data_IF_189072024303
#
_entry.id   IF_189072024303
#
_cell.length_a   1.000
_cell.length_b   1.000
_cell.length_c   1.000
_cell.angle_alpha   90.00
_cell.angle_beta   90.00
_cell.angle_gamma   90.00
#
_symmetry.space_group_name_H-M   'P 1'
#
loop_
_entity.id
_entity.type
_entity.pdbx_description
1 polymer ?
#
# COMPACT_ATOMS: atom_id res chain seq x y z
N UNK A 1 61.97 23.69 -17.62
CA UNK A 1 61.02 22.23 -17.50
C UNK A 1 60.15 22.37 -19.07
N UNK A 2 60.42 20.83 -19.71
CA UNK A 2 60.73 21.62 -21.43
C UNK A 2 58.67 21.34 -21.33
N UNK A 3 58.20 22.19 -22.82
CA UNK A 3 57.13 22.21 -23.17
C UNK A 3 56.27 21.01 -23.14
N UNK A 4 57.11 19.66 -24.37
CA UNK A 4 56.65 18.68 -24.49
C UNK A 4 56.16 17.56 -23.53
N UNK A 5 56.72 17.94 -22.08
CA UNK A 5 56.79 16.85 -21.37
C UNK A 5 55.48 18.11 -20.43
N UNK A 6 55.16 19.06 -20.52
CA UNK A 6 54.35 19.82 -19.82
C UNK A 6 52.36 18.86 -20.27
N UNK A 7 52.89 19.31 -22.06
CA UNK A 7 52.26 18.46 -22.79
C UNK A 7 51.43 17.07 -22.45
N UNK A 8 52.07 16.71 -22.25
CA UNK A 8 52.45 14.88 -22.22
C UNK A 8 51.65 14.71 -21.01
N UNK A 9 52.17 15.35 -19.64
CA UNK A 9 51.68 15.28 -18.40
C UNK A 9 50.35 16.10 -18.39
N UNK A 10 49.62 17.03 -19.02
CA UNK A 10 48.48 17.46 -19.26
C UNK A 10 47.44 16.28 -19.61
N UNK A 11 47.88 15.62 -21.08
CA UNK A 11 47.00 14.66 -21.58
C UNK A 11 47.01 13.77 -20.58
N UNK A 12 48.03 13.24 -19.89
CA UNK A 12 47.82 12.18 -19.07
C UNK A 12 46.60 12.32 -17.76
N UNK A 13 46.38 13.65 -17.42
CA UNK A 13 45.82 14.01 -16.25
C UNK A 13 44.57 14.23 -17.13
N UNK A 14 44.28 14.79 -18.14
CA UNK A 14 42.95 14.56 -18.88
C UNK A 14 42.52 12.64 -19.07
N UNK A 15 42.96 12.14 -19.77
CA UNK A 15 43.00 10.86 -19.33
C UNK A 15 42.38 10.18 -18.56
N UNK A 16 43.18 10.51 -17.17
CA UNK A 16 42.67 9.83 -15.56
C UNK A 16 41.39 10.57 -15.42
N UNK A 17 41.49 11.89 -15.56
CA UNK A 17 39.89 12.18 -15.17
C UNK A 17 38.92 11.98 -16.10
N UNK A 18 39.04 11.52 -17.31
CA UNK A 18 37.39 10.84 -18.39
C UNK A 18 38.04 9.26 -17.64
N UNK A 19 38.42 8.92 -17.53
CA UNK A 19 38.56 7.46 -16.74
C UNK A 19 37.55 7.62 -15.16
N UNK A 20 37.81 8.27 -14.48
CA UNK A 20 37.60 8.57 -12.91
C UNK A 20 35.86 9.22 -13.15
N UNK A 21 35.73 10.39 -14.13
CA UNK A 21 33.98 10.57 -14.40
C UNK A 21 33.32 8.87 -14.80
N UNK A 22 33.96 8.31 -15.62
CA UNK A 22 33.15 6.68 -16.16
C UNK A 22 33.04 6.61 -15.24
N UNK A 23 34.11 6.07 -14.51
CA UNK A 23 34.10 5.43 -13.24
C UNK A 23 33.08 5.38 -11.93
N UNK A 24 32.67 6.91 -12.02
CA UNK A 24 32.13 7.67 -11.05
C UNK A 24 30.29 7.27 -11.49
N UNK A 25 30.15 7.43 -12.81
CA UNK A 25 29.20 7.28 -13.81
C UNK A 25 28.40 5.88 -13.84
N UNK A 26 29.24 5.02 -13.57
CA UNK A 26 28.58 3.34 -13.79
C UNK A 26 28.49 3.21 -12.40
N UNK A 27 29.33 3.61 -11.27
CA UNK A 27 28.65 3.88 -9.68
C UNK A 27 27.61 4.30 -9.72
N UNK A 28 27.37 5.69 -10.12
CA UNK A 28 25.75 5.99 -10.00
C UNK A 28 24.79 5.22 -10.60
N UNK A 29 25.00 4.47 -11.98
CA UNK A 29 24.40 3.65 -12.71
C UNK A 29 23.97 2.22 -11.72
N UNK A 30 25.09 1.40 -11.20
CA UNK A 30 25.18 0.78 -9.78
C UNK A 30 23.92 1.37 -8.63
N UNK A 31 24.21 2.68 -7.93
CA UNK A 31 23.81 2.70 -7.11
C UNK A 31 22.16 3.17 -7.88
N UNK A 32 21.71 3.97 -8.59
CA UNK A 32 20.21 3.93 -8.78
C UNK A 32 19.55 2.67 -9.17
N UNK A 33 19.98 1.87 -9.22
CA UNK A 33 19.16 0.25 -9.44
C UNK A 33 19.07 0.08 -8.11
N UNK A 34 19.74 0.12 -7.35
CA UNK A 34 19.48 -0.15 -5.53
C UNK A 34 18.54 1.09 -4.94
N UNK A 35 18.10 2.21 -5.60
CA UNK A 35 17.66 2.92 -4.82
C UNK A 35 15.78 3.05 -4.75
N UNK A 36 15.22 2.32 -5.53
CA UNK A 36 13.85 1.94 -5.57
C UNK A 36 13.45 0.26 -5.74
N UNK A 37 13.69 -0.03 -4.83
CA UNK A 37 12.73 -1.26 -4.00
C UNK A 37 12.66 -0.55 -2.57
N UNK A 38 10.78 -0.60 -2.51
CA UNK A 38 10.33 -0.41 -1.59
C UNK A 38 11.10 -1.81 -0.51
N UNK A 39 11.21 -1.72 0.71
CA UNK A 39 11.55 -2.78 1.34
C UNK A 39 10.32 -2.92 2.04
N UNK A 40 10.10 -4.06 2.68
CA UNK A 40 8.75 -4.88 3.33
C UNK A 40 8.67 -4.00 4.51
N UNK A 41 9.60 -3.54 5.58
CA UNK A 41 9.51 -2.99 6.38
C UNK A 41 8.57 -1.25 6.21
N UNK A 42 9.39 -0.49 5.03
CA UNK A 42 8.42 0.03 4.07
C UNK A 42 7.32 0.68 3.94
N UNK A 43 6.53 -1.25 3.39
CA UNK A 43 5.52 -1.20 3.66
C UNK A 43 4.74 -1.98 4.70
N UNK A 44 5.27 -1.93 5.59
CA UNK A 44 4.54 -1.96 6.84
C UNK A 44 4.47 -0.51 7.13
N UNK A 45 5.57 0.04 7.45
CA UNK A 45 5.33 1.39 7.73
C UNK A 45 3.51 2.35 6.92
N UNK A 46 3.69 1.70 6.01
CA UNK A 46 2.70 2.61 4.75
C UNK A 46 1.43 1.96 5.18
N UNK A 47 1.15 0.75 5.67
CA UNK A 47 0.16 0.28 6.20
C UNK A 47 -0.24 0.79 7.23
N UNK A 48 0.55 0.77 8.47
CA UNK A 48 -0.05 1.61 9.92
C UNK A 48 0.20 2.95 9.43
N UNK A 49 0.46 3.36 8.69
CA UNK A 49 0.40 5.11 9.07
C UNK A 49 -1.39 4.94 8.02
N UNK A 50 -1.43 4.44 7.26
CA UNK A 50 -3.30 3.76 6.59
C UNK A 50 -4.26 4.18 7.80
N UNK A 51 -3.89 2.74 8.45
CA UNK A 51 -4.35 2.02 9.68
C UNK A 51 -5.06 3.47 10.70
N UNK A 52 -3.48 4.07 10.91
CA UNK A 52 -3.58 5.26 12.08
C UNK A 52 -4.43 6.31 11.75
N UNK A 53 -4.46 6.58 10.22
CA UNK A 53 -5.41 7.97 9.57
C UNK A 53 -7.08 7.49 9.88
N UNK A 54 -7.17 6.44 9.51
CA UNK A 54 -8.68 5.57 9.26
C UNK A 54 -8.65 5.84 10.80
N UNK A 55 -8.09 5.38 12.20
CA UNK A 55 -8.51 5.63 13.43
C UNK A 55 -8.94 6.68 13.80
N UNK A 56 -7.56 8.06 13.69
CA UNK A 56 -7.66 9.38 13.73
C UNK A 56 -9.05 9.91 13.33
N UNK A 57 -9.26 9.67 12.09
CA UNK A 57 -10.55 10.10 11.74
C UNK A 57 -11.71 9.38 12.60
N UNK A 58 -12.11 8.18 12.74
CA UNK A 58 -12.84 8.02 14.11
C UNK A 58 -12.86 8.73 15.25
N UNK A 59 -11.38 8.55 16.23
CA UNK A 59 -11.16 9.51 17.57
C UNK A 59 -11.62 10.75 17.40
N UNK A 60 -11.47 11.76 16.27
CA UNK A 60 -11.35 12.91 15.84
C UNK A 60 -12.76 13.22 15.55
N UNK A 61 -13.48 12.74 14.96
CA UNK A 61 -15.22 12.85 14.19
C UNK A 61 -15.91 12.21 14.83
N UNK A 62 -16.86 13.05 16.06
CA UNK A 62 -17.66 12.28 17.10
C UNK A 62 -18.87 11.52 16.26
N UNK A 63 -19.01 12.35 15.19
CA UNK A 63 -20.51 12.05 14.04
C UNK A 63 -20.21 10.37 13.65
N UNK A 64 -18.83 10.38 13.22
CA UNK A 64 -17.96 9.11 12.33
C UNK A 64 -18.32 7.96 13.55
N UNK A 65 -18.22 7.82 14.34
CA UNK A 65 -18.06 6.40 15.25
C UNK A 65 -20.07 6.28 15.24
N UNK A 66 -20.82 7.19 15.20
CA UNK A 66 -22.09 6.88 14.93
C UNK A 66 -22.88 6.54 14.20
N UNK A 67 -22.33 7.14 13.03
CA UNK A 67 -22.52 6.68 11.21
C UNK A 67 -22.31 5.26 11.82
N UNK A 68 -21.20 4.97 12.19
CA UNK A 68 -20.31 3.78 11.49
C UNK A 68 -21.40 2.34 13.13
N UNK A 69 -22.05 2.96 14.33
CA UNK A 69 -23.02 2.48 14.85
C UNK A 69 -24.05 2.19 14.30
N UNK A 70 -25.27 2.96 13.24
CA UNK A 70 -25.92 2.72 13.02
C UNK A 70 -26.38 2.16 11.38
N UNK A 71 -24.60 1.88 10.26
CA UNK A 71 -24.77 1.27 9.83
C UNK A 71 -24.53 0.03 10.30
N UNK A 72 -23.77 -0.47 11.12
CA UNK A 72 -23.90 -1.73 11.80
C UNK A 72 -25.42 -2.09 12.17
N UNK A 73 -26.14 -1.72 12.67
CA UNK A 73 -27.56 -1.68 13.15
C UNK A 73 -28.60 -1.85 12.54
N UNK A 74 -28.81 -0.75 11.85
CA UNK A 74 -29.60 -0.01 11.23
C UNK A 74 -29.53 0.97 9.96
N UNK A 75 -29.17 0.10 8.93
CA UNK A 75 -28.44 0.96 7.83
C UNK A 75 -29.33 1.51 7.44
N UNK A 76 -30.85 1.34 7.43
CA UNK A 76 -31.82 2.30 6.26
C UNK A 76 -32.24 3.40 7.35
N UNK A 77 -31.27 4.18 8.48
CA UNK A 77 -31.87 5.07 8.96
C UNK A 77 -30.78 6.08 8.54
N UNK A 78 -28.98 5.68 8.03
CA UNK A 78 -28.69 6.69 7.73
C UNK A 78 -28.79 7.58 6.35
N UNK A 79 -28.78 8.95 6.68
CA UNK A 79 -29.14 9.70 5.73
C UNK A 79 -28.39 9.47 4.48
N UNK A 80 -28.56 10.22 3.16
CA UNK A 80 -27.56 9.65 1.89
C UNK A 80 -25.94 9.89 2.42
N UNK A 81 -25.99 11.44 2.97
CA UNK A 81 -24.55 11.50 3.21
C UNK A 81 -24.13 10.82 4.64
N UNK A 82 -24.36 10.21 5.44
CA UNK A 82 -23.98 9.57 6.46
C UNK A 82 -23.48 8.25 5.71
N UNK A 83 -24.52 7.67 4.71
CA UNK A 83 -23.78 6.61 3.99
C UNK A 83 -22.72 6.46 2.84
N UNK A 84 -23.02 7.30 2.38
CA UNK A 84 -21.75 8.33 1.42
C UNK A 84 -20.38 8.31 2.38
N UNK A 85 -20.13 8.62 3.74
CA UNK A 85 -19.14 9.18 4.20
C UNK A 85 -19.46 7.70 5.12
N UNK A 86 -19.79 6.97 4.89
CA UNK A 86 -19.49 5.00 6.22
C UNK A 86 -18.80 4.42 4.28
N UNK A 87 -19.26 4.74 3.32
CA UNK A 87 -18.91 3.71 2.40
C UNK A 87 -17.77 4.49 1.80
N UNK A 88 -17.62 5.42 2.02
CA UNK A 88 -16.01 6.31 1.90
C UNK A 88 -14.81 5.26 3.19
N UNK A 89 -15.43 5.39 3.89
CA UNK A 89 -14.62 4.89 5.58
C UNK A 89 -14.33 3.12 5.06
N UNK A 90 -14.69 2.49 4.79
CA UNK A 90 -15.66 1.19 4.15
C UNK A 90 -14.25 0.82 2.87
N UNK A 91 -14.32 2.23 1.87
CA UNK A 91 -13.62 1.83 0.78
C UNK A 91 -12.17 1.93 1.30
N UNK A 92 -11.69 3.21 2.00
CA UNK A 92 -10.48 3.39 2.33
C UNK A 92 -9.49 2.11 3.54
N UNK A 93 -10.53 1.16 3.87
CA UNK A 93 -10.34 -0.18 4.60
C UNK A 93 -9.82 -1.25 3.59
N UNK A 94 -10.66 -1.13 2.50
CA UNK A 94 -10.94 -2.12 1.16
C UNK A 94 -9.14 -1.30 0.59
N UNK A 95 -9.18 -0.43 0.08
CA UNK A 95 -8.10 -0.10 -0.37
C UNK A 95 -7.38 -0.54 0.06
N UNK A 96 -6.09 -0.23 1.41
CA UNK A 96 -5.21 -0.53 2.34
C UNK A 96 -5.19 -2.01 1.75
N UNK A 97 -6.34 -2.83 1.84
CA UNK A 97 -6.15 -4.20 2.32
C UNK A 97 -5.76 -4.67 0.38
N UNK A 98 -6.17 -4.09 -0.43
CA UNK A 98 -5.91 -4.59 -1.76
C UNK A 98 -4.24 -3.85 -2.07
N UNK A 99 -3.77 -2.71 -1.36
CA UNK A 99 -2.49 -2.04 -1.24
C UNK A 99 -1.57 -3.17 -0.50
N UNK A 100 -1.58 -3.80 0.59
CA UNK A 100 -1.10 -4.78 1.11
C UNK A 100 -1.42 -6.16 -0.05
N UNK A 101 -2.41 -6.57 -0.16
CA UNK A 101 -2.28 -7.72 -1.66
C UNK A 101 -1.72 -7.84 -2.50
N UNK A 102 -1.31 -6.78 -3.28
CA UNK A 102 -0.42 -6.61 -4.36
C UNK A 102 1.05 -6.20 -3.59
N UNK A 103 1.06 -5.93 -2.62
CA UNK A 103 2.53 -5.50 -2.08
C UNK A 103 2.93 -6.82 -1.84
N UNK A 104 2.33 -8.03 -1.36
CA UNK A 104 2.68 -9.41 -1.00
C UNK A 104 2.92 -10.12 -2.42
N UNK A 105 1.91 -9.64 -3.45
CA UNK A 105 2.31 -9.93 -5.04
C UNK A 105 3.60 -9.96 -5.96
N UNK A 106 3.72 -8.89 -5.50
CA UNK A 106 5.03 -8.27 -6.03
C UNK A 106 5.78 -8.35 -5.00
N UNK A 107 6.24 -9.31 -4.27
CA UNK A 107 7.21 -9.82 -3.11
C UNK A 107 8.04 -8.53 -2.58
N UNK A 108 7.14 -7.35 -1.65
CA UNK A 108 7.77 -6.19 -1.27
C UNK A 108 7.58 -6.69 0.26
N UNK A 109 6.20 -7.32 0.27
CA UNK A 109 5.67 -7.49 1.99
C UNK A 109 6.33 -8.81 2.08
N UNK A 110 6.92 -9.50 2.70
CA UNK A 110 7.43 -11.37 2.79
C UNK A 110 6.52 -11.89 3.47
N UNK A 111 6.57 -12.94 3.21
CA UNK A 111 5.40 -13.53 3.96
C UNK A 111 4.80 -13.90 5.18
N UNK A 112 5.68 -13.51 6.12
CA UNK A 112 5.50 -13.52 7.85
C UNK A 112 4.86 -12.10 7.78
N UNK A 113 4.97 -11.00 7.42
CA UNK A 113 4.31 -9.76 7.47
C UNK A 113 3.55 -9.52 6.54
N UNK A 114 3.06 -10.29 5.45
CA UNK A 114 1.39 -10.77 4.87
C UNK A 114 1.00 -11.55 5.67
N UNK A 115 1.13 -12.64 6.18
CA UNK A 115 0.46 -12.91 7.23
C UNK A 115 -0.33 -12.48 8.41
N UNK A 116 0.34 -11.66 8.77
CA UNK A 116 0.09 -10.54 9.73
C UNK A 116 -1.04 -9.49 9.35
N UNK A 117 -0.63 -9.13 8.56
CA UNK A 117 -1.70 -8.46 7.67
C UNK A 117 -2.87 -8.29 7.24
N UNK A 118 -2.80 -10.07 6.69
CA UNK A 118 -3.77 -10.85 5.98
C UNK A 118 -4.83 -11.14 7.17
N UNK A 119 -4.36 -11.73 8.10
CA UNK A 119 -5.19 -12.34 9.40
C UNK A 119 -5.89 -10.86 10.36
N UNK A 120 -5.44 -9.65 10.23
CA UNK A 120 -5.75 -8.06 10.87
C UNK A 120 -6.88 -7.80 9.35
N UNK A 121 -6.62 -7.70 8.72
CA UNK A 121 -7.35 -7.52 7.77
C UNK A 121 -8.77 -8.78 7.40
N UNK A 122 -8.56 -9.74 7.72
CA UNK A 122 -9.63 -11.03 7.61
C UNK A 122 -10.47 -10.34 8.86
N UNK A 123 -9.94 -10.58 10.31
CA UNK A 123 -10.62 -10.68 11.14
C UNK A 123 -11.48 -8.62 11.23
N UNK A 124 -10.71 -7.94 10.75
CA UNK A 124 -11.40 -6.52 10.56
C UNK A 124 -12.48 -6.54 9.61
N UNK A 125 -12.44 -6.91 8.69
CA UNK A 125 -13.53 -7.29 7.87
C UNK A 125 -14.48 -7.86 8.11
N UNK A 126 -14.47 -9.31 8.65
CA UNK A 126 -15.77 -9.66 9.37
C UNK A 126 -16.26 -9.01 10.20
N UNK A 127 -15.71 -7.97 11.04
CA UNK A 127 -16.67 -7.28 12.05
C UNK A 127 -17.34 -6.25 11.52
N UNK A 128 -17.17 -5.76 10.43
CA UNK A 128 -18.05 -4.95 9.26
C UNK A 128 -19.13 -5.24 8.59
N UNK A 129 -20.26 -4.80 8.38
CA UNK A 129 -21.21 -4.98 8.09
C UNK A 129 -20.99 -5.17 5.98
N UNK A 130 -21.88 -6.34 5.63
CA UNK A 130 -21.58 -7.37 4.87
C UNK A 130 -21.63 -6.14 3.50
N UNK A 131 -22.69 -5.37 3.73
CA UNK A 131 -23.30 -4.49 2.34
C UNK A 131 -22.19 -3.16 2.15
N UNK A 132 -21.69 -2.98 3.44
CA UNK A 132 -20.49 -1.99 3.03
C UNK A 132 -19.60 -2.81 2.10
N UNK A 133 -18.96 -3.91 1.97
CA UNK A 133 -18.39 -4.77 0.85
C UNK A 133 -19.39 -4.49 -0.51
N UNK A 134 -19.80 -5.43 -0.46
CA UNK A 134 -21.32 -5.43 -1.78
C UNK A 134 -21.09 -4.11 -2.81
N UNK A 135 -20.94 -3.07 -2.15
CA UNK A 135 -21.62 -1.88 -2.65
C UNK A 135 -20.36 -1.28 -3.15
N UNK A 136 -18.77 -0.99 -2.37
CA UNK A 136 -17.79 -1.03 -2.69
C UNK A 136 -16.81 -1.34 -3.94
N UNK A 137 -17.60 -2.82 -3.50
CA UNK A 137 -16.62 -4.11 -4.86
C UNK A 137 -16.54 -3.94 -5.84
N UNK A 138 -17.34 -3.30 -6.76
CA UNK A 138 -17.12 -2.76 -7.73
C UNK A 138 -16.16 -1.82 -8.41
N UNK A 139 -15.66 -0.79 -7.46
CA UNK A 139 -14.67 -0.01 -7.44
C UNK A 139 -13.29 -0.18 -7.27
N UNK A 140 -13.05 -1.69 -6.95
CA UNK A 140 -11.68 -2.45 -6.74
C UNK A 140 -11.79 -3.42 -8.43
N UNK A 141 -11.17 -3.09 -9.47
CA UNK A 141 -11.08 -3.57 -10.65
C UNK A 141 -9.77 -4.88 -10.43
N UNK A 142 -8.90 -5.32 -9.34
CA UNK A 142 -8.29 -6.60 -9.48
C UNK A 142 -9.12 -7.48 -9.02
N UNK A 143 -9.59 -8.78 -10.22
CA UNK A 143 -10.36 -9.77 -9.73
C UNK A 143 -10.04 -10.17 -8.87
N UNK A 144 -8.44 -10.43 -9.41
CA UNK A 144 -8.16 -11.85 -8.20
C UNK A 144 -8.28 -11.22 -6.73
N UNK A 145 -8.12 -9.89 -6.28
CA UNK A 145 -8.45 -9.46 -4.74
C UNK A 145 -9.72 -9.42 -4.39
N UNK A 146 -10.66 -9.11 -5.38
CA UNK A 146 -12.30 -9.59 -5.26
C UNK A 146 -12.72 -10.58 -4.80
N UNK A 147 -12.26 -11.93 -5.49
CA UNK A 147 -12.47 -13.08 -5.05
C UNK A 147 -12.23 -13.68 -3.84
N UNK A 148 -10.55 -12.94 -3.65
CA UNK A 148 -10.37 -13.29 -2.09
C UNK A 148 -11.08 -12.47 -1.10
N UNK A 149 -11.58 -11.13 -1.51
CA UNK A 149 -12.30 -10.81 0.01
C UNK A 149 -13.59 -11.41 -0.54
N UNK A 150 -14.13 -11.67 -1.40
CA UNK A 150 -15.62 -12.16 -1.50
C UNK A 150 -15.32 -13.94 -0.63
N UNK A 151 -14.35 -14.71 -1.01
CA UNK A 151 -14.20 -15.98 -0.40
C UNK A 151 -13.77 -15.84 0.87
N UNK A 152 -13.20 -14.68 1.62
CA UNK A 152 -13.07 -14.34 2.95
C UNK A 152 -14.16 -13.92 3.76
N UNK A 153 -15.46 -13.42 2.86
CA UNK A 153 -16.62 -13.10 3.52
C UNK A 153 -17.81 -14.03 3.49
N UNK A 154 -17.03 -15.24 2.72
CA UNK A 154 -18.19 -16.11 2.40
C UNK A 154 -19.04 -15.89 1.58
N UNK A 155 -19.35 -14.87 0.55
CA UNK A 155 -20.48 -14.05 0.06
C UNK A 155 -20.03 -15.24 -1.55
N UNK A 156 -20.92 -16.68 -1.08
CA UNK A 156 -21.51 -17.44 -2.43
C UNK A 156 -20.75 -18.91 -2.11
N UNK A 157 -20.64 -19.11 -0.47
CA UNK A 157 -20.50 -20.65 0.13
C UNK A 157 -22.00 -20.09 1.17
N UNK A 158 -22.56 -21.95 0.77
CA UNK A 158 -23.69 -21.98 1.85
C UNK A 158 -23.34 -21.94 2.58
N UNK A 159 -24.28 -21.76 4.37
CA UNK A 159 -23.77 -21.51 5.63
C UNK A 159 -23.17 -23.17 5.89
N UNK A 160 -21.90 -23.96 6.91
CA UNK A 160 -21.99 -25.17 6.37
C UNK A 160 -23.27 -25.55 7.47
N UNK A 161 -23.95 -26.71 7.21
CA UNK A 161 -24.77 -27.77 7.68
C UNK A 161 -24.90 -27.64 8.92
#
# INVERSE_FOLDING_TARGET
>A
MNEKKLQAYASAAEVVSALAIIVSLLYVGYEFRRTTTMSSREADVVLFERGREANRLLIESPGLAEILVVAQSNPDELSEADRLRFLAYQHDFFDSWEIAWYYHADGILDEAAWREWEAWFTEEARRRPLWGWTENRRHFTGESFREHVDAVLALGRPAPE
#
